data_IF_019946017183
#
_entry.id   IF_019946017183
#
_cell.length_a   1.000
_cell.length_b   1.000
_cell.length_c   1.000
_cell.angle_alpha   90.00
_cell.angle_beta   90.00
_cell.angle_gamma   90.00
#
_symmetry.space_group_name_H-M   'P 1'
#
loop_
_entity.id
_entity.type
_entity.pdbx_description
1 polymer ?
#
# COMPACT_ATOMS: atom_id res chain seq x y z
N UNK A 1 -2.16 -6.19 -22.77
CA UNK A 1 -1.82 -6.47 -21.45
C UNK A 1 -1.26 -5.56 -20.74
N UNK A 2 -0.09 -5.00 -20.50
CA UNK A 2 0.66 -3.89 -20.32
C UNK A 2 -0.10 -2.50 -20.07
N UNK A 3 -0.06 -2.46 -21.28
CA UNK A 3 -0.55 -0.94 -21.94
C UNK A 3 -1.80 -0.14 -21.43
N UNK A 4 -2.81 -1.20 -20.49
CA UNK A 4 -3.78 -0.74 -19.77
C UNK A 4 -3.49 -0.22 -18.09
N UNK A 5 -1.97 -1.42 -17.84
CA UNK A 5 -1.83 -0.57 -16.63
C UNK A 5 -0.49 0.24 -16.81
N UNK A 6 0.09 1.15 -17.90
CA UNK A 6 0.82 2.21 -18.25
C UNK A 6 -0.28 3.02 -18.60
N UNK A 7 -1.57 3.04 -18.59
CA UNK A 7 -2.64 3.57 -18.95
C UNK A 7 -3.31 4.10 -17.62
N UNK A 8 -2.96 3.17 -16.47
CA UNK A 8 -3.44 3.11 -15.47
C UNK A 8 -5.05 3.00 -15.07
N UNK A 9 -5.41 2.19 -16.45
CA UNK A 9 -6.52 1.50 -15.94
C UNK A 9 -6.32 -0.21 -15.44
N UNK A 10 -5.45 -0.62 -14.75
CA UNK A 10 -5.32 -2.10 -13.90
C UNK A 10 -4.04 -1.59 -13.26
N UNK A 11 -4.53 -1.75 -11.90
CA UNK A 11 -3.78 -2.44 -11.00
C UNK A 11 -2.79 -3.25 -11.36
N UNK A 12 -1.46 -2.89 -10.65
CA UNK A 12 -0.28 -4.57 -10.67
C UNK A 12 -1.02 -5.71 -9.82
N UNK A 13 -1.00 -6.82 -10.57
CA UNK A 13 -1.09 -8.03 -9.58
C UNK A 13 0.20 -8.64 -9.11
N UNK A 14 -0.09 -9.91 -8.10
CA UNK A 14 1.06 -10.27 -7.88
C UNK A 14 2.19 -10.99 -9.60
N UNK A 15 1.31 -11.73 -10.21
CA UNK A 15 1.61 -12.52 -11.27
C UNK A 15 2.26 -11.46 -12.56
N UNK A 16 1.73 -10.04 -12.21
CA UNK A 16 2.25 -8.98 -13.45
C UNK A 16 3.52 -8.81 -12.26
N UNK A 17 3.89 -8.39 -11.12
CA UNK A 17 5.10 -7.92 -10.40
C UNK A 17 5.74 -9.03 -10.61
N UNK A 18 5.63 -10.42 -10.64
CA UNK A 18 6.63 -11.35 -10.37
C UNK A 18 7.34 -11.21 -12.15
N UNK A 19 6.47 -11.46 -13.46
CA UNK A 19 7.12 -11.35 -14.40
C UNK A 19 7.89 -9.69 -14.95
N UNK A 20 7.69 -8.70 -14.00
CA UNK A 20 8.38 -7.09 -14.53
C UNK A 20 9.54 -7.25 -13.94
N UNK A 21 9.34 -7.86 -12.89
CA UNK A 21 11.09 -8.14 -11.56
C UNK A 21 11.88 -9.23 -12.32
N UNK A 22 11.39 -10.44 -12.89
CA UNK A 22 12.11 -11.03 -13.19
C UNK A 22 12.68 -10.27 -14.96
N UNK A 23 11.87 -9.79 -15.43
CA UNK A 23 11.96 -9.10 -16.78
C UNK A 23 13.03 -8.16 -16.49
N UNK A 24 13.40 -7.14 -15.88
CA UNK A 24 14.11 -5.65 -15.65
C UNK A 24 14.77 -6.07 -14.25
N UNK A 25 15.11 -7.66 -14.06
CA UNK A 25 15.90 -8.05 -12.69
C UNK A 25 15.82 -7.56 -11.41
N UNK A 26 14.79 -7.01 -11.13
CA UNK A 26 14.43 -6.32 -9.90
C UNK A 26 13.98 -7.37 -8.88
N UNK A 27 13.35 -6.75 -7.47
CA UNK A 27 13.82 -7.53 -6.12
C UNK A 27 11.61 -8.23 -6.66
N UNK A 28 11.33 -9.05 -6.01
CA UNK A 28 10.00 -9.34 -5.87
C UNK A 28 9.41 -8.37 -5.16
N UNK A 29 8.51 -8.06 -5.61
CA UNK A 29 7.39 -6.95 -4.77
C UNK A 29 7.91 -5.80 -4.71
N UNK A 30 8.48 -5.55 -5.82
CA UNK A 30 9.37 -3.98 -6.05
C UNK A 30 8.01 -3.16 -6.74
N UNK A 31 7.19 -3.58 -7.93
CA UNK A 31 5.94 -3.21 -8.32
C UNK A 31 4.81 -3.15 -7.48
N UNK A 32 4.40 -4.43 -6.73
CA UNK A 32 3.50 -4.33 -5.43
C UNK A 32 3.82 -3.50 -4.95
N UNK A 33 4.69 -2.41 -4.01
CA UNK A 33 5.04 -1.82 -3.61
C UNK A 33 4.59 -0.46 -4.22
N UNK A 34 5.19 -0.09 -5.11
CA UNK A 34 4.63 0.94 -5.84
C UNK A 34 3.09 1.24 -6.28
N UNK A 35 2.24 0.18 -6.30
CA UNK A 35 0.66 -0.15 -6.68
C UNK A 35 0.48 0.46 -5.13
N UNK A 36 0.87 -0.76 -3.76
CA UNK A 36 0.55 0.02 -2.88
C UNK A 36 0.26 1.54 -2.36
N UNK A 37 1.64 2.35 -2.71
CA UNK A 37 1.85 3.25 -2.96
C UNK A 37 0.89 4.39 -3.28
N UNK A 38 0.40 3.90 -4.81
CA UNK A 38 -0.44 4.74 -5.38
C UNK A 38 -1.81 4.53 -4.56
N UNK A 39 -2.37 3.63 -4.36
CA UNK A 39 -3.40 2.71 -3.50
C UNK A 39 -3.84 3.94 -2.60
N UNK A 40 -2.55 4.55 -1.55
CA UNK A 40 -2.35 4.71 -0.27
C UNK A 40 -3.04 6.36 -0.66
N UNK A 41 -1.70 6.57 -1.43
CA UNK A 41 -2.31 8.25 -2.03
C UNK A 41 -3.62 8.32 -1.90
N UNK A 42 -4.34 8.03 -2.77
CA UNK A 42 -5.45 7.64 -3.71
C UNK A 42 -6.61 7.63 -2.52
N UNK A 43 -6.31 6.70 -1.26
CA UNK A 43 -7.27 6.63 -0.70
C UNK A 43 -7.15 7.14 0.26
N UNK A 44 -6.16 7.98 0.71
CA UNK A 44 -5.98 9.11 1.58
C UNK A 44 -6.65 10.36 1.15
N UNK A 45 -6.50 11.19 -0.01
CA UNK A 45 -7.27 12.08 -0.57
C UNK A 45 -9.42 11.70 -0.29
N UNK A 46 -9.42 10.52 -0.80
CA UNK A 46 -10.31 10.12 -0.99
C UNK A 46 -11.52 10.10 0.74
N UNK A 47 -10.44 9.89 1.91
CA UNK A 47 -11.24 9.43 2.96
C UNK A 47 -10.80 10.71 3.86
N UNK A 48 -10.18 11.54 3.32
CA UNK A 48 -9.37 12.61 4.01
C UNK A 48 -9.93 12.97 5.37
N UNK A 49 -11.53 13.49 5.31
CA UNK A 49 -12.50 14.10 6.22
C UNK A 49 -12.63 12.83 6.93
N UNK A 50 -13.07 11.75 6.80
CA UNK A 50 -12.85 10.59 7.90
C UNK A 50 -12.12 10.19 8.75
N UNK A 51 -10.90 9.94 8.33
CA UNK A 51 -9.26 9.97 8.70
C UNK A 51 -9.18 10.55 9.91
N UNK A 52 -9.44 11.91 9.72
CA UNK A 52 -9.36 13.47 10.68
C UNK A 52 -10.33 12.89 11.94
N UNK A 53 -11.31 12.32 11.77
CA UNK A 53 -12.38 11.91 12.71
C UNK A 53 -11.79 10.34 13.53
N UNK A 54 -10.70 10.02 12.91
CA UNK A 54 -10.66 8.44 13.81
C UNK A 54 -9.52 8.84 14.88
N UNK A 55 -9.87 8.87 16.13
CA UNK A 55 -8.78 8.87 16.85
C UNK A 55 -7.73 7.52 17.26
N UNK A 56 -6.50 7.90 17.17
CA UNK A 56 -5.26 6.64 17.38
C UNK A 56 -5.78 6.30 19.01
N UNK A 57 -5.70 4.79 18.49
CA UNK A 57 -5.87 3.94 20.20
C UNK A 57 -4.51 4.31 21.02
N UNK A 58 -4.69 4.94 21.91
CA UNK A 58 -3.70 5.31 22.84
C UNK A 58 -3.52 4.25 24.31
N UNK A 59 -3.21 3.01 23.96
CA UNK A 59 -2.87 1.77 24.99
C UNK A 59 -1.47 2.39 26.14
N UNK A 60 -2.21 3.73 26.74
CA UNK A 60 -0.80 3.90 27.77
C UNK A 60 -1.32 4.65 28.83
N UNK A 61 -1.99 3.58 29.47
CA UNK A 61 -2.29 3.96 30.99
C UNK A 61 -2.77 2.02 31.80
N UNK A 62 -1.56 1.46 32.70
CA UNK A 62 -1.94 0.83 33.74
C UNK A 62 -1.85 -0.90 33.36
N UNK A 63 -0.36 -0.52 33.48
CA UNK A 63 0.10 -2.14 33.93
C UNK A 63 1.69 -2.22 34.29
N UNK A 64 1.47 -1.52 35.68
CA UNK A 64 2.75 -1.81 36.77
C UNK A 64 3.01 -3.54 36.60
N UNK A 65 4.19 -3.61 36.07
CA UNK A 65 4.73 -5.00 36.25
C UNK A 65 5.18 -4.55 37.78
N UNK A 66 5.13 -4.78 38.47
CA UNK A 66 6.14 -4.93 39.75
C UNK A 66 7.14 -6.61 39.54
N UNK A 67 7.83 -6.18 40.27
CA UNK A 67 9.15 -7.19 40.88
C UNK A 67 8.77 -8.21 41.33
#
# INVERSE_FOLDING_TARGET
RIGQIVAGKRSITADTDLRLCRFFGLSNGYWLRAQAAYDTEIAEDALKDQLKNIRPWNSGSGIGHRA
#
